data_IF_215619223401
#
_entry.id   IF_215619223401
#
_cell.length_a   1.000
_cell.length_b   1.000
_cell.length_c   1.000
_cell.angle_alpha   90.00
_cell.angle_beta   90.00
_cell.angle_gamma   90.00
#
_symmetry.space_group_name_H-M   'P 1'
#
loop_
_entity.id
_entity.type
_entity.pdbx_description
1 polymer ?
#
# COMPACT_ATOMS: atom_id res chain seq x y z
N UNK A 1 14.01 13.29 31.01
CA UNK A 1 12.88 12.43 31.07
C UNK A 1 13.22 11.93 29.96
N UNK A 2 14.40 10.61 30.27
CA UNK A 2 14.93 9.44 28.85
C UNK A 2 14.14 8.53 28.43
N UNK A 3 13.25 8.46 27.47
CA UNK A 3 12.51 7.81 26.72
C UNK A 3 13.41 6.89 25.91
N UNK A 4 14.32 6.59 26.06
CA UNK A 4 15.23 5.74 25.14
C UNK A 4 14.42 4.21 24.74
N UNK A 5 13.86 4.47 23.35
CA UNK A 5 14.49 3.40 22.82
C UNK A 5 13.04 1.98 23.21
N UNK A 6 11.81 2.41 23.65
CA UNK A 6 10.96 1.43 23.80
C UNK A 6 10.62 0.49 22.97
N UNK A 7 10.91 -0.57 22.64
CA UNK A 7 10.54 -0.93 21.37
C UNK A 7 8.80 -1.39 21.99
N UNK A 8 8.12 -0.65 20.66
CA UNK A 8 6.56 -1.01 21.00
C UNK A 8 6.28 -2.89 20.63
N UNK A 9 6.97 -3.17 20.15
CA UNK A 9 6.48 -4.78 19.66
C UNK A 9 5.87 -4.40 18.10
N UNK A 10 5.46 -5.37 18.17
CA UNK A 10 4.81 -5.89 16.68
C UNK A 10 3.85 -5.13 16.20
N UNK A 11 3.44 -4.62 15.33
CA UNK A 11 2.13 -4.25 15.10
C UNK A 11 0.79 -5.53 14.74
N UNK A 12 -0.77 -5.99 15.22
CA UNK A 12 -1.43 -6.83 14.73
C UNK A 12 -1.30 -6.74 13.04
N UNK A 13 -1.59 -7.77 12.65
CA UNK A 13 -1.98 -8.02 10.80
C UNK A 13 -3.17 -7.27 10.72
N UNK A 14 -3.01 -6.52 9.81
CA UNK A 14 -4.56 -5.86 9.02
C UNK A 14 -5.25 -7.18 8.38
N UNK A 15 -6.70 -7.24 8.51
CA UNK A 15 -7.50 -7.80 7.78
C UNK A 15 -8.75 -7.14 7.22
N UNK A 16 -8.42 -7.35 5.96
CA UNK A 16 -9.46 -6.64 4.95
C UNK A 16 -10.73 -7.30 5.37
N UNK A 17 -11.55 -6.05 5.34
CA UNK A 17 -13.09 -7.07 5.63
C UNK A 17 -14.10 -7.27 4.12
N UNK A 18 -14.60 -8.44 4.11
CA UNK A 18 -15.61 -8.82 2.55
C UNK A 18 -15.79 -7.45 2.06
N UNK A 19 -16.65 -6.56 2.84
CA UNK A 19 -17.45 -5.30 1.99
C UNK A 19 -15.91 -4.61 1.61
N UNK A 20 -16.35 -3.67 0.61
CA UNK A 20 -15.18 -2.75 0.34
C UNK A 20 -15.80 -1.22 1.19
N UNK A 21 -14.71 -0.69 1.68
CA UNK A 21 -14.99 0.56 2.93
C UNK A 21 -14.61 2.02 1.70
N UNK A 22 -15.59 2.85 2.18
CA UNK A 22 -15.26 4.28 1.66
C UNK A 22 -14.11 4.50 1.52
N UNK A 23 -13.41 3.84 2.85
CA UNK A 23 -11.81 4.54 2.71
C UNK A 23 -10.29 4.60 1.96
N UNK A 24 -11.04 2.77 1.22
CA UNK A 24 -10.25 2.36 0.47
C UNK A 24 -10.76 2.25 -1.16
N UNK A 25 -11.34 2.87 -1.74
CA UNK A 25 -12.47 3.70 -2.70
C UNK A 25 -11.27 4.17 -4.38
N UNK A 26 -10.52 4.77 -3.74
CA UNK A 26 -9.91 5.62 -4.78
C UNK A 26 -8.92 5.09 -5.09
N UNK A 27 -7.97 4.43 -4.09
CA UNK A 27 -7.02 3.49 -5.12
C UNK A 27 -7.63 1.80 -5.52
N UNK A 28 -8.19 1.85 -5.27
CA UNK A 28 -9.26 0.63 -6.22
C UNK A 28 -9.87 1.18 -7.50
N UNK A 29 -10.61 1.60 -6.88
CA UNK A 29 -11.25 2.29 -8.95
C UNK A 29 -10.00 2.85 -9.52
N UNK A 30 -9.08 3.44 -8.94
CA UNK A 30 -7.38 3.17 -10.12
C UNK A 30 -7.30 2.12 -10.58
N UNK A 31 -7.01 1.00 -9.48
CA UNK A 31 -7.02 -0.45 -10.01
C UNK A 31 -7.58 -1.36 -10.82
N UNK A 32 -8.85 -0.92 -10.48
CA UNK A 32 -10.14 -1.10 -11.65
C UNK A 32 -10.17 -1.03 -13.28
N UNK A 33 -9.60 0.25 -12.92
CA UNK A 33 -9.49 0.56 -14.53
C UNK A 33 -8.37 0.39 -15.07
N UNK A 34 -7.20 -0.07 -14.32
CA UNK A 34 -6.04 -0.33 -14.84
C UNK A 34 -5.91 -2.19 -15.39
N UNK A 35 -6.80 -2.99 -14.50
CA UNK A 35 -7.04 -4.33 -14.61
C UNK A 35 -8.31 -3.92 -16.48
N UNK A 36 -9.05 -3.34 -16.24
CA UNK A 36 -10.07 -2.87 -17.52
C UNK A 36 -9.03 -2.65 -18.71
N UNK A 37 -8.30 -1.71 -18.63
CA UNK A 37 -6.84 -1.37 -20.12
C UNK A 37 -6.30 -2.69 -20.53
N UNK A 38 -5.60 -3.07 -18.86
CA UNK A 38 -4.63 -4.73 -19.36
C UNK A 38 -5.65 -5.87 -20.29
N UNK A 39 -7.12 -6.11 -19.82
CA UNK A 39 -7.65 -6.74 -20.30
C UNK A 39 -8.62 -6.28 -21.46
N UNK A 40 -8.57 -5.03 -21.97
CA UNK A 40 -8.92 -4.25 -23.15
C UNK A 40 -10.54 -4.02 -23.08
N UNK A 41 -11.17 -4.54 -22.00
CA UNK A 41 -12.79 -4.06 -21.60
C UNK A 41 -12.67 -3.73 -20.09
N UNK A 42 -13.59 -2.65 -20.24
CA UNK A 42 -14.01 -2.14 -18.88
C UNK A 42 -14.48 -2.96 -18.15
N UNK A 43 -14.26 -2.89 -16.05
CA UNK A 43 -15.08 -3.95 -15.42
C UNK A 43 -15.81 -2.83 -15.24
N UNK A 44 -17.67 -3.19 -14.72
CA UNK A 44 -18.40 -2.58 -14.31
C UNK A 44 -18.35 -1.74 -12.52
N UNK A 45 -17.30 -2.97 -11.89
CA UNK A 45 -17.31 -2.49 -10.72
C UNK A 45 -15.94 -3.44 -9.64
N UNK A 46 -15.86 -2.88 -8.57
CA UNK A 46 -14.59 -3.60 -8.00
C UNK A 46 -15.04 -4.79 -7.98
N UNK A 47 -16.67 -5.41 -7.44
CA UNK A 47 -16.84 -6.84 -7.38
C UNK A 47 -16.68 -8.02 -8.45
N UNK A 48 -17.06 -6.91 -9.63
CA UNK A 48 -16.64 -8.16 -10.87
C UNK A 48 -15.37 -8.57 -10.87
N UNK A 49 -14.28 -7.37 -10.42
CA UNK A 49 -12.87 -7.82 -10.77
C UNK A 49 -12.34 -8.98 -9.60
N UNK A 50 -13.03 -8.95 -8.25
CA UNK A 50 -13.07 -9.64 -7.42
C UNK A 50 -13.29 -11.06 -7.81
N UNK A 51 -14.45 -11.21 -8.91
CA UNK A 51 -14.66 -12.29 -9.20
C UNK A 51 -14.46 -12.94 -10.30
N UNK A 52 -13.35 -11.98 -11.14
CA UNK A 52 -12.74 -12.37 -12.18
C UNK A 52 -11.39 -13.52 -11.96
N UNK A 53 -11.26 -14.61 -12.86
CA UNK A 53 -10.41 -15.17 -12.52
C UNK A 53 -8.98 -15.05 -12.78
N UNK A 54 -8.60 -13.85 -13.50
CA UNK A 54 -7.31 -13.42 -13.84
C UNK A 54 -6.69 -12.47 -12.74
N UNK A 55 -8.06 -11.28 -12.42
CA UNK A 55 -7.89 -10.35 -11.43
C UNK A 55 -7.78 -10.58 -9.89
N UNK A 56 -8.88 -11.38 -9.97
CA UNK A 56 -9.76 -11.22 -8.60
C UNK A 56 -8.68 -11.20 -7.29
N UNK A 57 -7.72 -12.56 -7.03
CA UNK A 57 -6.58 -12.53 -6.31
C UNK A 57 -6.09 -11.79 -6.53
N UNK A 58 -5.51 -11.05 -7.71
CA UNK A 58 -4.34 -9.67 -7.52
C UNK A 58 -5.29 -8.48 -6.75
N UNK A 59 -6.16 -8.38 -6.85
CA UNK A 59 -6.75 -7.28 -6.23
C UNK A 59 -7.22 -7.88 -4.61
N UNK A 60 -7.73 -8.90 -4.08
CA UNK A 60 -7.64 -9.71 -3.15
C UNK A 60 -5.97 -8.91 -2.26
N UNK A 61 -4.93 -9.43 -2.76
CA UNK A 61 -3.73 -9.02 -2.41
C UNK A 61 -3.56 -8.10 -2.16
N UNK A 62 -3.82 -6.73 -2.95
CA UNK A 62 -3.74 -5.31 -2.99
C UNK A 62 -4.60 -4.69 -1.21
N UNK A 63 -5.85 -5.73 -1.70
CA UNK A 63 -6.58 -4.96 -0.41
C UNK A 63 -5.66 -5.63 0.78
N UNK A 64 -5.37 -6.82 1.19
CA UNK A 64 -4.66 -7.41 1.86
C UNK A 64 -3.74 -6.08 2.60
N UNK A 65 -2.75 -6.13 1.54
CA UNK A 65 -1.91 -4.74 2.25
C UNK A 65 -2.41 -3.56 2.32
N UNK A 66 -3.24 -3.18 1.35
CA UNK A 66 -3.57 -1.86 2.08
C UNK A 66 -4.60 -1.37 3.86
N UNK A 67 -5.12 -2.80 3.75
CA UNK A 67 -5.23 -3.24 5.28
C UNK A 67 -4.24 -3.23 6.62
N UNK A 68 -3.36 -4.51 6.10
CA UNK A 68 -1.77 -4.66 6.78
C UNK A 68 -0.85 -3.05 6.83
N UNK A 69 -1.11 -2.15 5.97
CA UNK A 69 -0.16 -0.81 6.25
C UNK A 69 -1.41 -0.27 7.15
N UNK A 70 -2.72 0.16 7.13
CA UNK A 70 -3.88 1.04 7.61
C UNK A 70 -3.60 0.35 9.64
N UNK A 71 -3.47 -0.69 9.48
CA UNK A 71 -3.29 -1.44 11.13
C UNK A 71 -1.92 -1.08 11.88
N UNK A 72 -1.07 -1.05 10.90
CA UNK A 72 0.73 -0.59 11.11
C UNK A 72 0.71 0.54 11.32
N UNK A 73 0.23 1.94 10.72
CA UNK A 73 -0.13 3.34 10.43
C UNK A 73 -0.65 3.60 12.42
N UNK A 74 -1.92 2.58 12.34
CA UNK A 74 -2.98 2.77 13.24
C UNK A 74 -1.99 2.62 14.79
N UNK A 75 -1.39 1.46 14.60
CA UNK A 75 -0.50 0.74 15.59
C UNK A 75 0.52 1.91 16.22
N UNK A 76 1.35 1.86 15.18
CA UNK A 76 2.51 2.92 15.74
C UNK A 76 2.29 4.51 15.41
N UNK A 77 1.26 5.27 14.84
CA UNK A 77 0.64 5.99 15.52
C UNK A 77 0.68 6.41 17.36
N UNK A 78 -0.51 5.65 17.91
CA UNK A 78 -0.84 5.86 19.15
C UNK A 78 0.37 4.95 19.97
N UNK A 79 1.42 4.33 19.55
CA UNK A 79 2.34 3.58 19.82
C UNK A 79 3.83 4.05 20.39
N UNK A 80 4.09 5.41 18.99
CA UNK A 80 5.33 5.94 18.88
C UNK A 80 5.64 7.50 18.75
N UNK A 81 6.29 8.33 18.80
CA UNK A 81 6.45 9.20 18.47
C UNK A 81 6.12 9.76 16.98
N UNK A 82 5.30 10.64 16.95
CA UNK A 82 4.59 10.71 15.41
C UNK A 82 6.00 10.93 14.32
N UNK A 83 6.93 11.75 14.87
CA UNK A 83 8.11 11.80 13.54
C UNK A 83 8.38 10.27 13.04
N UNK A 84 8.22 9.44 13.94
CA UNK A 84 8.63 7.72 13.71
C UNK A 84 7.88 7.31 12.30
N UNK A 85 6.57 7.54 12.16
CA UNK A 85 5.97 7.00 11.02
C UNK A 85 5.75 7.88 10.22
N UNK A 86 5.94 9.69 10.07
CA UNK A 86 6.20 10.53 9.21
C UNK A 86 7.55 9.78 8.64
N UNK A 87 8.44 9.43 9.13
CA UNK A 87 9.83 9.30 8.97
C UNK A 87 10.12 8.19 7.79
N UNK A 88 9.21 7.26 8.52
CA UNK A 88 8.70 5.66 7.51
C UNK A 88 8.19 5.92 6.04
N UNK A 89 7.07 6.84 6.01
CA UNK A 89 6.01 7.36 5.61
C UNK A 89 7.70 7.91 4.03
N UNK A 90 7.92 8.99 4.35
CA UNK A 90 8.58 9.68 3.72
C UNK A 90 9.93 8.73 3.03
N UNK A 91 10.33 7.60 3.95
CA UNK A 91 11.80 6.72 3.14
C UNK A 91 10.83 5.82 2.00
N UNK A 92 9.35 5.33 2.25
CA UNK A 92 8.79 4.84 1.23
C UNK A 92 8.66 5.65 0.38
N UNK A 93 7.87 7.04 0.34
CA UNK A 93 7.69 7.98 -0.68
C UNK A 93 8.90 7.94 -1.31
N UNK A 94 10.15 8.04 -1.23
CA UNK A 94 11.01 8.52 -1.68
C UNK A 94 12.07 7.56 -2.41
N UNK A 95 11.75 5.98 -1.85
CA UNK A 95 12.24 4.81 -2.25
C UNK A 95 11.54 4.62 -3.51
N UNK A 96 10.78 4.81 -3.71
CA UNK A 96 9.82 4.33 -5.09
C UNK A 96 9.57 5.46 -5.81
N UNK A 97 9.62 7.05 -5.89
CA UNK A 97 9.45 8.09 -6.69
C UNK A 97 10.18 8.02 -8.20
N UNK A 98 10.87 7.39 -8.00
CA UNK A 98 11.60 7.52 -9.29
C UNK A 98 11.16 6.31 -10.28
N UNK A 99 10.74 5.23 -9.54
CA UNK A 99 10.36 3.95 -10.22
C UNK A 99 9.31 4.19 -10.39
N UNK A 100 8.17 4.87 -9.54
CA UNK A 100 6.86 5.37 -10.06
C UNK A 100 6.65 6.57 -11.73
N UNK A 101 7.72 7.33 -11.28
CA UNK A 101 8.15 8.22 -12.38
C UNK A 101 8.12 7.88 -13.75
N UNK A 102 9.53 6.85 -13.66
CA UNK A 102 10.21 6.11 -14.89
C UNK A 102 8.94 5.06 -15.92
N UNK A 103 8.12 5.10 -15.01
CA UNK A 103 7.25 4.23 -15.21
C UNK A 103 6.40 3.87 -17.24
N UNK A 104 7.47 3.58 -18.00
CA UNK A 104 6.74 3.29 -18.91
C UNK A 104 5.91 2.36 -19.85
N UNK A 105 5.62 1.33 -18.89
CA UNK A 105 4.75 0.44 -19.03
C UNK A 105 3.23 0.63 -18.98
N UNK A 106 2.25 0.14 -18.72
CA UNK A 106 0.92 0.69 -18.60
C UNK A 106 0.81 0.84 -16.88
N UNK A 107 -0.45 0.75 -16.28
CA UNK A 107 -1.02 1.52 -15.03
C UNK A 107 -0.42 -0.12 -14.18
N UNK A 108 -0.92 -1.37 -14.67
CA UNK A 108 -0.49 -2.33 -14.18
C UNK A 108 1.32 -2.75 -13.56
N UNK A 109 1.74 -2.64 -15.08
CA UNK A 109 3.44 -2.88 -14.85
C UNK A 109 3.96 -1.44 -13.52
N UNK A 110 3.24 -0.19 -14.02
CA UNK A 110 3.44 0.57 -13.20
C UNK A 110 3.53 0.32 -11.61
N UNK A 111 2.32 -0.51 -10.93
CA UNK A 111 1.79 -1.06 -9.54
C UNK A 111 2.95 -1.86 -9.50
N UNK A 112 2.53 -3.19 -10.21
CA UNK A 112 4.36 -3.88 -10.01
C UNK A 112 5.34 -3.73 -9.88
N UNK A 113 5.97 -2.56 -10.72
CA UNK A 113 7.35 -2.17 -10.18
C UNK A 113 7.24 -1.44 -8.99
N UNK A 114 6.38 -0.72 -8.81
CA UNK A 114 6.24 0.64 -7.35
C UNK A 114 6.45 -0.37 -6.03
N UNK A 115 5.35 -1.68 -6.25
CA UNK A 115 5.02 -2.40 -4.71
C UNK A 115 6.56 -3.13 -5.14
N UNK A 116 7.17 -3.85 -6.01
CA UNK A 116 8.12 -4.19 -6.12
C UNK A 116 9.38 -3.92 -5.69
N UNK A 117 9.54 -2.72 -6.05
CA UNK A 117 10.68 -2.03 -5.39
C UNK A 117 10.31 -1.24 -3.88
N UNK A 118 9.58 -1.02 -3.39
CA UNK A 118 8.54 -1.16 -2.22
C UNK A 118 9.25 -2.37 -1.03
N UNK A 119 8.70 -3.38 -1.94
CA UNK A 119 9.14 -4.44 -1.00
C UNK A 119 10.87 -4.39 -0.52
N UNK A 120 11.41 -3.69 -1.40
CA UNK A 120 13.08 -4.03 -0.86
C UNK A 120 13.18 -2.58 0.06
N UNK A 121 12.88 -1.47 0.41
CA UNK A 121 13.31 -0.58 0.68
C UNK A 121 13.61 -1.07 2.46
N UNK A 122 14.48 -0.47 3.22
CA UNK A 122 14.92 -0.62 4.19
C UNK A 122 14.47 0.72 4.89
N UNK A 123 13.56 0.73 6.13
CA UNK A 123 12.98 1.52 7.10
C UNK A 123 13.58 1.60 8.32
N UNK A 124 14.15 2.65 8.81
CA UNK A 124 15.55 3.20 9.55
C UNK A 124 14.45 2.93 11.16
N UNK A 125 15.39 2.82 11.99
CA UNK A 125 15.07 3.04 13.62
C UNK A 125 14.13 1.88 13.82
N UNK A 126 13.18 2.13 14.94
CA UNK A 126 12.84 1.57 15.44
C UNK A 126 11.31 0.30 14.77
N UNK A 127 10.92 1.47 13.42
CA UNK A 127 9.93 0.50 12.42
C UNK A 127 10.91 -0.25 11.65
N UNK A 128 12.27 -0.40 11.54
CA UNK A 128 12.86 -1.22 11.10
C UNK A 128 12.54 -2.81 10.78
N UNK A 129 12.54 -3.29 11.66
CA UNK A 129 12.26 -4.39 11.95
C UNK A 129 11.07 -5.23 12.24
N UNK A 130 9.39 -4.18 11.81
CA UNK A 130 8.09 -4.28 11.53
C UNK A 130 7.45 -3.72 10.87
N UNK A 131 8.46 -2.98 9.92
CA UNK A 131 7.89 -2.89 8.37
C UNK A 131 7.72 -4.03 7.51
N UNK A 132 7.15 -4.68 7.53
CA UNK A 132 6.67 -5.95 6.73
C UNK A 132 7.00 -5.57 5.13
N UNK A 133 6.99 -6.53 4.41
CA UNK A 133 6.64 -6.36 2.33
C UNK A 133 5.23 -5.97 2.21
N UNK A 134 4.31 -6.40 2.88
CA UNK A 134 3.19 -6.03 2.65
C UNK A 134 2.46 -4.49 3.18
N UNK A 135 3.30 -4.28 4.62
CA UNK A 135 3.14 -2.91 4.82
C UNK A 135 3.77 -1.99 3.84
N UNK A 136 5.06 -1.92 3.51
CA UNK A 136 5.86 -1.09 2.38
C UNK A 136 4.76 -1.04 1.12
N UNK A 137 4.29 -2.17 0.49
CA UNK A 137 3.71 -2.15 -0.75
C UNK A 137 2.01 -1.18 -0.27
N UNK A 138 1.68 -1.56 1.11
CA UNK A 138 0.23 -1.15 1.82
C UNK A 138 0.17 0.38 1.52
N UNK A 139 1.47 0.69 1.90
CA UNK A 139 1.81 2.06 1.85
C UNK A 139 1.74 2.80 0.63
N UNK A 140 1.94 2.49 -0.02
CA UNK A 140 1.86 2.94 -1.81
C UNK A 140 0.72 2.87 -1.94
N UNK A 141 -0.11 2.17 -1.58
CA UNK A 141 -1.73 2.05 -1.88
C UNK A 141 -2.18 3.63 -1.04
N UNK A 142 -1.49 3.87 0.12
CA UNK A 142 -2.19 5.38 0.99
C UNK A 142 -1.83 6.32 -0.39
N UNK A 143 -0.49 6.27 -0.53
CA UNK A 143 -0.30 7.73 -1.42
C UNK A 143 -0.91 7.53 -2.69
N UNK A 144 -1.60 6.33 -3.50
CA UNK A 144 -2.56 6.51 -4.64
C UNK A 144 -3.30 6.85 -4.02
N UNK A 145 -4.21 6.37 -2.95
CA UNK A 145 -5.32 6.70 -2.28
C UNK A 145 -5.42 8.17 -1.99
N UNK A 146 -4.63 8.45 -1.75
CA UNK A 146 -3.84 10.33 -1.21
C UNK A 146 -4.06 11.12 -2.07
N UNK A 147 -3.90 10.82 -3.30
CA UNK A 147 -3.49 11.47 -4.84
C UNK A 147 -2.04 11.79 -4.93
N UNK A 148 -1.51 11.37 -3.43
CA UNK A 148 0.38 11.20 -3.80
C UNK A 148 1.17 10.64 -4.87
N UNK A 149 0.50 9.15 -5.14
CA UNK A 149 1.16 8.63 -6.26
C UNK A 149 0.26 7.65 -6.83
N UNK A 150 -0.87 8.49 -7.37
CA UNK A 150 -2.30 7.80 -7.72
C UNK A 150 -1.89 6.48 -9.25
N UNK A 151 -2.44 5.49 -9.33
CA UNK A 151 -1.61 4.54 -9.88
C UNK A 151 -2.09 4.89 -11.28
N UNK A 152 -3.24 6.22 -11.60
CA UNK A 152 -4.03 6.32 -12.87
C UNK A 152 -2.94 8.08 -12.94
#
# INVERSE_FOLDING_TARGET
MKWFNDDPGPSPLGVAPDQLQDHESAYISQLVDIYGERAGSKFENPAAVLQDARWGTHLRDQRTRYFDAAEFDRYYRDSTPPDYLSTFKDEVYHGVSDVYTESNGDGLDRVTRVLSQAATIQASGVLRRHARVQVKQGTCHHFANEGRLPWK
#
